data_IF_704979553923
#
_entry.id   IF_704979553923
#
_cell.length_a   1.000
_cell.length_b   1.000
_cell.length_c   1.000
_cell.angle_alpha   90.00
_cell.angle_beta   90.00
_cell.angle_gamma   90.00
#
_symmetry.space_group_name_H-M   'P 1'
#
loop_
_entity.id
_entity.type
_entity.pdbx_description
1 polymer ?
#
# COMPACT_ATOMS: atom_id res chain seq x y z
N UNK A 1 -10.96 -2.07 -16.75
CA UNK A 1 -10.50 -2.71 -16.25
C UNK A 1 -11.44 -4.32 -15.85
N UNK A 2 -10.54 -5.17 -16.21
CA UNK A 2 -11.54 -6.36 -16.02
C UNK A 2 -11.57 -7.02 -14.90
N UNK A 3 -12.76 -7.81 -14.58
CA UNK A 3 -13.63 -8.12 -13.11
C UNK A 3 -12.16 -9.18 -12.59
N UNK A 4 -11.57 -9.83 -13.61
CA UNK A 4 -10.36 -10.41 -13.27
C UNK A 4 -9.13 -9.66 -12.81
N UNK A 5 -8.74 -8.74 -12.97
CA UNK A 5 -7.69 -7.87 -12.69
C UNK A 5 -7.70 -7.48 -11.54
N UNK A 6 -9.23 -6.85 -11.25
CA UNK A 6 -8.99 -7.07 -9.85
C UNK A 6 -9.37 -7.57 -8.97
N UNK A 7 -9.37 -9.13 -8.92
CA UNK A 7 -9.93 -10.41 -8.14
C UNK A 7 -7.69 -10.69 -8.46
N UNK A 8 -7.29 -10.57 -9.12
CA UNK A 8 -5.48 -10.52 -8.90
C UNK A 8 -5.02 -9.67 -7.98
N UNK A 9 -5.42 -8.67 -8.41
CA UNK A 9 -4.72 -7.44 -7.20
C UNK A 9 -5.14 -7.70 -5.87
N UNK A 10 -6.50 -7.92 -5.27
CA UNK A 10 -6.41 -8.83 -4.59
C UNK A 10 -5.85 -9.30 -3.57
N UNK A 11 -5.64 -10.59 -4.32
CA UNK A 11 -4.95 -11.62 -4.37
C UNK A 11 -3.36 -11.54 -3.74
N UNK A 12 -2.92 -10.07 -4.34
CA UNK A 12 -1.82 -10.10 -4.41
C UNK A 12 -1.22 -9.10 -3.25
N UNK A 13 -2.52 -8.46 -2.69
CA UNK A 13 -2.62 -7.48 -1.80
C UNK A 13 -2.72 -8.22 -0.76
N UNK A 14 -3.41 -9.38 -0.83
CA UNK A 14 -3.36 -10.01 0.80
C UNK A 14 -2.02 -10.91 1.27
N UNK A 15 -1.13 -11.12 0.63
CA UNK A 15 0.57 -11.29 0.84
C UNK A 15 1.17 -9.96 1.55
N UNK A 16 0.60 -9.13 1.19
CA UNK A 16 1.43 -7.79 2.27
C UNK A 16 1.02 -7.34 2.96
N UNK A 17 2.12 -6.78 4.27
CA UNK A 17 1.77 -6.49 5.65
C UNK A 17 0.68 -5.49 5.34
N UNK A 18 -0.20 -5.04 6.30
CA UNK A 18 -1.05 -4.60 6.63
C UNK A 18 -0.98 -3.13 7.04
N UNK A 19 0.28 -3.35 8.12
CA UNK A 19 0.68 -2.25 9.21
C UNK A 19 2.43 -2.48 9.15
N UNK A 20 2.96 -1.30 9.20
CA UNK A 20 5.08 -1.58 9.30
C UNK A 20 4.66 -1.72 10.42
N UNK A 21 6.11 -2.73 10.87
CA UNK A 21 6.45 -3.64 12.31
C UNK A 21 7.06 -2.05 13.16
N UNK A 22 7.53 -1.51 12.75
CA UNK A 22 8.21 -0.45 13.86
C UNK A 22 6.79 0.96 13.99
N UNK A 23 6.21 1.54 12.95
CA UNK A 23 5.71 2.52 12.52
C UNK A 23 3.97 2.71 12.68
N UNK A 24 3.45 0.82 12.41
CA UNK A 24 2.09 0.54 12.56
C UNK A 24 1.57 1.39 11.55
N UNK A 25 0.65 2.00 11.54
CA UNK A 25 -0.50 2.71 10.18
C UNK A 25 0.23 4.32 9.46
N UNK A 26 1.64 4.40 10.74
CA UNK A 26 2.19 5.50 10.05
C UNK A 26 3.53 5.71 8.72
N UNK A 27 2.85 4.61 7.46
CA UNK A 27 4.04 4.68 6.55
C UNK A 27 4.13 5.60 5.55
N UNK A 28 3.43 6.49 5.78
CA UNK A 28 3.61 7.67 4.79
C UNK A 28 4.80 8.70 5.29
N UNK A 29 5.39 8.66 4.01
CA UNK A 29 6.58 10.29 4.31
C UNK A 29 5.82 11.15 5.42
N UNK A 30 6.80 11.52 5.78
CA UNK A 30 6.78 13.24 6.94
C UNK A 30 6.90 14.28 4.93
N UNK A 31 6.19 15.13 5.77
CA UNK A 31 5.75 16.26 4.65
C UNK A 31 6.99 16.74 4.43
N UNK A 32 7.72 17.25 3.08
CA UNK A 32 8.90 17.87 2.92
C UNK A 32 9.95 16.91 2.71
N UNK A 33 9.65 15.11 3.38
CA UNK A 33 10.50 14.65 2.65
C UNK A 33 10.32 13.84 1.18
N UNK A 34 10.92 13.68 0.15
CA UNK A 34 10.72 13.29 -1.00
C UNK A 34 10.32 11.48 -1.11
N UNK A 35 9.46 11.20 -1.37
CA UNK A 35 8.57 10.21 -0.95
C UNK A 35 9.63 8.46 -1.06
N UNK A 36 10.42 8.33 -1.76
CA UNK A 36 11.12 7.80 -2.12
C UNK A 36 12.17 7.53 -0.95
N UNK A 37 12.91 8.78 0.28
CA UNK A 37 13.45 8.22 1.18
C UNK A 37 12.80 7.90 2.82
N UNK A 38 11.11 8.25 2.63
CA UNK A 38 10.46 8.28 3.92
C UNK A 38 9.70 7.70 4.52
N UNK A 39 9.82 6.15 3.86
CA UNK A 39 9.32 4.91 4.64
C UNK A 39 10.76 4.41 4.86
N UNK A 40 10.83 4.03 6.46
CA UNK A 40 11.63 2.59 6.52
C UNK A 40 11.47 1.64 5.81
N UNK A 41 12.64 0.86 5.28
CA UNK A 41 12.44 -0.18 3.97
C UNK A 41 11.31 -1.37 4.74
N UNK A 42 11.35 -1.43 5.84
CA UNK A 42 10.56 -2.94 6.39
C UNK A 42 9.06 -2.21 6.35
N UNK A 43 8.72 -0.94 6.22
CA UNK A 43 7.45 -0.34 5.83
C UNK A 43 7.14 0.07 4.09
N UNK A 44 8.04 0.15 3.50
CA UNK A 44 7.59 0.15 1.96
C UNK A 44 6.61 -1.01 1.67
N UNK A 45 6.58 -2.28 2.08
CA UNK A 45 5.31 -3.00 1.93
C UNK A 45 4.10 -2.88 1.69
N UNK A 46 3.98 -2.08 3.41
CA UNK A 46 2.88 -1.39 4.08
C UNK A 46 1.97 -0.39 3.25
N UNK A 47 3.35 0.55 2.81
CA UNK A 47 3.04 1.95 2.43
C UNK A 47 2.16 1.91 0.89
N UNK A 48 3.01 0.26 0.21
CA UNK A 48 2.27 -0.01 -1.05
C UNK A 48 0.91 -0.52 -0.85
N UNK A 49 0.90 -1.50 0.00
CA UNK A 49 -0.53 -1.80 -0.08
C UNK A 49 -1.75 -0.80 0.21
N UNK A 50 -1.41 -0.19 1.33
CA UNK A 50 -2.44 0.99 1.37
C UNK A 50 -2.60 1.57 -0.01
N UNK A 51 -1.49 2.43 -0.43
CA UNK A 51 -1.92 2.94 -1.63
C UNK A 51 -2.69 2.13 -2.87
N UNK A 52 -2.20 1.08 -2.70
CA UNK A 52 -2.70 -0.17 -3.89
C UNK A 52 -4.66 -0.49 -3.43
N UNK A 53 -4.66 -0.39 -1.96
CA UNK A 53 -6.04 -0.84 -1.80
C UNK A 53 -6.67 0.60 -1.73
N UNK A 54 -6.03 1.77 -1.88
CA UNK A 54 -6.94 3.39 -2.41
C UNK A 54 -7.66 3.21 -4.07
N UNK A 55 -6.16 2.85 -4.61
CA UNK A 55 -6.59 2.68 -6.10
C UNK A 55 -7.70 1.55 -6.11
N UNK A 56 -7.78 0.44 -5.93
CA UNK A 56 -8.71 -0.58 -5.82
C UNK A 56 -10.16 -0.28 -5.40
N UNK A 57 -10.16 0.42 -4.23
CA UNK A 57 -11.27 1.08 -3.91
C UNK A 57 -12.14 1.45 -5.31
N UNK A 58 -11.36 2.93 -5.68
CA UNK A 58 -11.67 3.53 -6.89
C UNK A 58 -12.00 2.44 -8.13
N UNK A 59 -12.02 1.96 -8.10
CA UNK A 59 -12.14 0.82 -9.35
C UNK A 59 -13.12 -0.43 -9.48
N UNK A 60 -13.48 -0.36 -7.92
CA UNK A 60 -14.65 -0.89 -7.39
C UNK A 60 -16.17 0.00 -7.79
N UNK A 61 -15.93 1.20 -7.26
CA UNK A 61 -16.88 2.24 -6.72
C UNK A 61 -16.92 2.79 -8.55
#
# INVERSE_FOLDING_TARGET
MDRRDASVLEAALSALPKQCRYHGDRTAPPPGLLSREACCDTGVPAHRRKAAEEVLARLRG
#
